data_IF_783500486226
#
_entry.id   IF_783500486226
#
_cell.length_a   1.000
_cell.length_b   1.000
_cell.length_c   1.000
_cell.angle_alpha   90.00
_cell.angle_beta   90.00
_cell.angle_gamma   90.00
#
_symmetry.space_group_name_H-M   'P 1'
#
loop_
_entity.id
_entity.type
_entity.pdbx_description
1 polymer ?
#
# COMPACT_ATOMS: atom_id res chain seq x y z
N UNK A 1 -8.74 -16.93 8.17
CA UNK A 1 -7.78 -16.32 9.36
C UNK A 1 -6.67 -16.93 9.35
N UNK A 2 -5.48 -15.62 8.77
CA UNK A 2 -4.17 -15.81 8.84
C UNK A 2 -3.61 -15.79 10.61
N UNK A 3 -2.49 -16.49 10.54
CA UNK A 3 -2.10 -16.84 11.99
C UNK A 3 -1.10 -15.29 12.10
N UNK A 4 -0.19 -14.73 11.18
CA UNK A 4 0.78 -13.28 11.17
C UNK A 4 0.66 -13.22 10.02
N UNK A 5 1.49 -11.52 9.60
CA UNK A 5 1.81 -11.59 8.74
C UNK A 5 2.26 -12.23 8.02
N UNK A 6 3.50 -12.86 8.13
CA UNK A 6 4.90 -13.72 7.87
C UNK A 6 3.64 -15.34 7.25
N UNK A 7 2.89 -15.44 7.91
CA UNK A 7 1.63 -16.13 7.77
C UNK A 7 1.03 -16.15 5.78
N UNK A 8 0.61 -14.68 5.91
CA UNK A 8 -0.24 -13.91 4.93
C UNK A 8 0.51 -14.42 3.80
N UNK A 9 1.85 -13.29 4.12
CA UNK A 9 2.89 -13.46 2.89
C UNK A 9 3.14 -14.83 2.34
N UNK A 10 3.40 -15.41 3.00
CA UNK A 10 3.56 -17.15 2.50
C UNK A 10 2.77 -17.82 1.51
N UNK A 11 1.26 -17.83 1.72
CA UNK A 11 0.23 -17.90 1.05
C UNK A 11 0.19 -17.32 0.18
N UNK A 12 0.68 -15.64 0.33
CA UNK A 12 0.14 -14.78 -0.97
C UNK A 12 1.37 -14.84 -2.32
N UNK A 13 2.66 -15.41 -1.65
CA UNK A 13 3.74 -15.71 -2.34
C UNK A 13 3.34 -17.02 -3.06
N UNK A 14 3.05 -18.36 -2.43
CA UNK A 14 2.22 -19.48 -2.98
C UNK A 14 1.56 -19.29 -4.46
N UNK A 15 0.64 -17.94 -4.16
CA UNK A 15 -0.24 -17.51 -4.98
C UNK A 15 0.61 -17.23 -6.13
N UNK A 16 0.93 -16.00 -5.80
CA UNK A 16 1.87 -15.26 -6.95
C UNK A 16 2.40 -16.21 -7.68
N UNK A 17 2.74 -17.49 -7.77
CA UNK A 17 3.45 -18.23 -8.65
C UNK A 17 2.86 -18.77 -9.77
N UNK A 18 1.75 -18.37 -9.34
CA UNK A 18 1.00 -18.89 -10.79
C UNK A 18 1.05 -17.77 -11.80
N UNK A 19 1.73 -16.46 -11.26
CA UNK A 19 2.28 -15.72 -12.20
C UNK A 19 3.38 -15.57 -13.33
N UNK A 20 3.39 -15.31 -14.08
CA UNK A 20 4.85 -15.68 -14.81
C UNK A 20 5.51 -13.98 -14.96
N UNK A 21 5.94 -13.88 -13.62
CA UNK A 21 6.25 -12.23 -13.55
C UNK A 21 8.03 -12.71 -13.93
N UNK A 22 8.71 -11.93 -14.89
CA UNK A 22 9.78 -11.75 -15.40
C UNK A 22 10.88 -10.88 -13.88
N UNK A 23 11.58 -11.97 -13.00
CA UNK A 23 12.12 -11.73 -12.56
C UNK A 23 13.65 -10.54 -12.32
N UNK A 24 13.79 -10.19 -13.45
CA UNK A 24 14.32 -9.67 -13.88
C UNK A 24 14.11 -8.16 -14.41
N UNK A 25 13.05 -7.98 -14.13
CA UNK A 25 12.25 -6.75 -15.19
C UNK A 25 11.14 -6.68 -14.03
N UNK A 26 10.78 -6.98 -12.59
CA UNK A 26 9.65 -6.86 -11.71
C UNK A 26 10.51 -6.56 -10.61
N UNK A 27 9.76 -5.52 -9.91
CA UNK A 27 9.99 -5.27 -8.88
C UNK A 27 8.61 -5.23 -7.44
N UNK A 28 8.76 -5.56 -6.53
CA UNK A 28 7.81 -4.96 -5.27
C UNK A 28 7.93 -4.17 -4.38
N UNK A 29 7.34 -3.48 -4.57
CA UNK A 29 7.19 -2.12 -3.25
C UNK A 29 6.01 -2.27 -2.07
N UNK A 30 6.67 -2.53 -1.10
CA UNK A 30 5.91 -2.59 0.08
C UNK A 30 5.34 -1.34 0.45
N UNK A 31 4.01 -1.35 0.72
CA UNK A 31 4.18 0.16 1.59
C UNK A 31 3.69 0.23 3.77
N UNK A 32 4.83 0.32 3.72
CA UNK A 32 5.42 0.43 4.79
C UNK A 32 3.52 0.77 6.28
N UNK A 33 3.98 0.28 7.48
CA UNK A 33 4.68 -0.52 7.18
C UNK A 33 4.32 -2.14 7.65
N UNK A 34 2.85 -2.19 7.46
CA UNK A 34 1.85 -3.53 7.33
C UNK A 34 2.90 -4.34 6.13
N UNK A 35 2.92 -3.53 4.55
CA UNK A 35 3.25 -4.38 3.62
C UNK A 35 4.96 -5.29 3.99
N UNK A 36 5.32 -4.80 4.30
CA UNK A 36 6.81 -5.11 4.52
C UNK A 36 6.81 -6.39 4.97
N UNK A 37 6.68 -7.26 6.01
CA UNK A 37 7.22 -8.33 6.28
C UNK A 37 6.01 -9.56 5.10
N UNK A 38 4.60 -8.82 4.19
CA UNK A 38 4.14 -9.62 3.48
C UNK A 38 5.51 -9.37 2.11
N UNK A 39 5.74 -8.26 1.77
CA UNK A 39 6.59 -8.24 0.27
C UNK A 39 7.63 -9.12 0.79
N UNK A 40 8.37 -9.27 2.05
CA UNK A 40 9.86 -10.05 2.43
C UNK A 40 9.36 -11.44 2.24
N UNK A 41 8.36 -12.02 2.26
CA UNK A 41 7.65 -13.56 2.14
C UNK A 41 7.48 -13.72 0.78
N UNK A 42 7.28 -12.67 -0.42
CA UNK A 42 6.92 -12.59 -1.68
C UNK A 42 8.39 -12.80 -2.50
N UNK A 43 9.15 -12.06 -1.85
CA UNK A 43 10.56 -11.43 -2.17
C UNK A 43 11.12 -12.72 -2.89
N UNK A 44 11.27 -13.36 -1.24
CA UNK A 44 12.11 -14.50 -1.14
C UNK A 44 11.42 -15.94 -1.54
N UNK A 45 10.11 -15.72 -1.86
CA UNK A 45 9.46 -17.41 -2.54
C UNK A 45 9.75 -16.96 -4.03
N UNK A 46 9.47 -15.56 -4.91
CA UNK A 46 9.78 -15.05 -6.48
C UNK A 46 10.98 -15.14 -6.35
N UNK A 47 12.34 -14.86 -5.48
CA UNK A 47 13.17 -14.17 -5.94
C UNK A 47 13.36 -12.52 -6.87
N UNK A 48 12.47 -11.89 -6.74
CA UNK A 48 12.19 -10.61 -6.90
C UNK A 48 12.70 -9.56 -5.76
N UNK A 49 13.23 -8.33 -6.49
CA UNK A 49 14.42 -7.51 -5.80
C UNK A 49 12.54 -6.71 -5.15
N UNK A 50 12.65 -6.37 -3.66
CA UNK A 50 11.39 -5.51 -3.27
C UNK A 50 12.43 -3.97 -2.50
N UNK A 51 11.57 -3.20 -2.17
CA UNK A 51 11.76 -1.99 -1.63
C UNK A 51 10.19 -1.39 -1.32
N UNK A 52 10.75 -0.26 -1.05
CA UNK A 52 9.28 0.31 -0.61
C UNK A 52 8.77 1.40 -1.21
N UNK A 53 7.27 2.41 -1.01
CA UNK A 53 6.62 3.10 -1.57
C UNK A 53 6.30 3.93 -0.20
N UNK A 54 6.58 5.25 0.43
CA UNK A 54 6.33 5.63 1.39
C UNK A 54 4.89 6.38 0.91
N UNK A 55 4.09 5.92 1.19
CA UNK A 55 2.48 6.77 1.00
C UNK A 55 2.07 6.98 2.22
N UNK A 56 1.17 8.18 2.16
CA UNK A 56 0.52 8.39 4.06
C UNK A 56 -0.99 8.59 3.42
N UNK A 57 -1.76 8.15 4.01
CA UNK A 57 -3.35 8.53 4.38
C UNK A 57 -3.21 9.95 4.91
N UNK A 58 -4.70 10.79 4.10
CA UNK A 58 -5.28 12.20 4.25
C UNK A 58 -6.17 11.67 5.46
N UNK A 59 -6.50 12.51 6.54
CA UNK A 59 -7.47 11.92 7.24
C UNK A 59 -7.67 13.62 8.00
N UNK A 60 -8.70 13.68 8.63
CA UNK A 60 -9.17 15.22 9.51
C UNK A 60 -8.31 15.24 11.04
N UNK A 61 -7.93 16.32 11.06
CA UNK A 61 -6.25 16.46 11.93
C UNK A 61 -7.52 16.15 13.16
N UNK A 62 -8.41 16.12 13.58
CA UNK A 62 -9.02 15.27 14.96
C UNK A 62 -9.42 13.87 14.65
N UNK A 63 -9.80 12.83 13.82
CA UNK A 63 -9.58 11.66 13.66
C UNK A 63 -8.86 11.11 12.37
N UNK A 64 -7.93 10.76 13.02
CA UNK A 64 -6.52 10.63 11.68
C UNK A 64 -6.95 8.89 11.49
N UNK A 65 -7.89 7.90 12.24
CA UNK A 65 -8.11 6.93 11.24
C UNK A 65 -9.13 6.89 10.42
N UNK A 66 -10.26 8.27 10.44
CA UNK A 66 -10.67 8.10 9.39
C UNK A 66 -10.37 8.58 8.28
N UNK A 67 -9.73 7.76 7.19
CA UNK A 67 -8.82 8.84 5.74
C UNK A 67 -10.04 8.80 5.16
N UNK A 68 -10.05 10.10 4.27
CA UNK A 68 -10.70 10.17 3.29
C UNK A 68 -9.63 10.29 1.88
N UNK A 69 -8.06 10.23 1.64
CA UNK A 69 -7.64 9.76 1.00
C UNK A 69 -6.06 9.59 1.41
N UNK A 70 -5.55 9.70 0.12
CA UNK A 70 -3.63 9.71 0.67
C UNK A 70 -3.11 10.54 -0.68
N UNK A 71 -1.43 10.61 -0.21
CA UNK A 71 -0.87 11.33 -0.71
C UNK A 71 0.71 10.54 -0.92
N UNK A 72 1.10 10.45 -1.97
CA UNK A 72 2.41 10.07 -2.80
C UNK A 72 3.34 11.21 -2.41
N UNK A 73 4.69 10.76 -2.50
CA UNK A 73 5.86 11.35 -2.36
C UNK A 73 6.14 12.65 -3.21
N UNK A 74 5.57 12.70 -4.62
CA UNK A 74 5.65 13.63 -5.44
C UNK A 74 4.59 14.20 -4.90
N UNK A 75 3.77 14.22 -4.34
CA UNK A 75 2.22 15.73 -3.86
C UNK A 75 1.58 14.96 -4.84
N UNK A 76 1.28 13.82 -5.61
CA UNK A 76 -0.22 13.23 -5.85
C UNK A 76 -0.88 12.85 -5.24
N UNK A 77 -2.22 12.97 -5.14
CA UNK A 77 -3.25 12.41 -4.06
C UNK A 77 -4.21 11.15 -5.02
N UNK A 78 -5.34 10.87 -4.50
CA UNK A 78 -6.67 10.37 -4.47
C UNK A 78 -7.39 11.17 -3.11
N UNK A 79 -8.43 11.56 -3.51
CA UNK A 79 -9.19 12.19 -2.70
C UNK A 79 -10.48 11.60 -2.86
N UNK A 80 -11.53 11.12 -1.99
CA UNK A 80 -12.53 10.79 -1.73
C UNK A 80 -13.50 12.55 -1.38
N UNK A 81 -13.75 12.65 -2.57
CA UNK A 81 -14.13 14.63 -2.77
C UNK A 81 -15.96 14.30 -1.59
N UNK A 82 -16.91 13.65 -1.40
CA UNK A 82 -17.83 12.99 -0.54
C UNK A 82 -18.03 13.20 0.33
N UNK A 83 -16.69 12.13 0.81
CA UNK A 83 -16.25 11.58 2.30
C UNK A 83 -15.43 12.56 3.03
N UNK A 84 -14.37 13.58 2.26
CA UNK A 84 -14.08 15.11 2.94
C UNK A 84 -15.05 15.68 3.00
N UNK A 85 -15.82 16.37 2.33
CA UNK A 85 -17.22 17.19 2.53
C UNK A 85 -17.60 16.48 3.46
N UNK A 86 -18.35 15.07 3.82
CA UNK A 86 -19.52 14.58 4.80
C UNK A 86 -18.19 14.76 6.31
N UNK A 87 -16.95 14.95 6.15
CA UNK A 87 -16.31 15.06 7.46
C UNK A 87 -15.59 16.92 7.81
N UNK A 88 -16.12 17.23 7.14
CA UNK A 88 -16.27 18.52 7.21
C UNK A 88 -14.44 19.70 6.77
N UNK A 89 -13.98 18.60 5.96
CA UNK A 89 -12.46 19.12 5.52
C UNK A 89 -13.00 20.04 4.60
N UNK A 90 -11.76 21.27 5.08
CA UNK A 90 -12.41 22.33 3.68
C UNK A 90 -10.79 22.30 3.24
N UNK A 91 -10.27 23.18 2.07
CA UNK A 91 -9.12 22.96 1.10
C UNK A 91 -8.21 23.37 2.17
N UNK A 92 -8.77 24.85 3.37
CA UNK A 92 -7.16 25.01 3.54
C UNK A 92 -6.74 23.94 4.99
N UNK A 93 -7.67 23.34 5.45
CA UNK A 93 -7.46 21.83 6.54
C UNK A 93 -6.62 21.08 5.21
N UNK A 94 -6.85 21.13 4.39
CA UNK A 94 -6.63 19.63 3.12
C UNK A 94 -5.12 19.90 3.10
N UNK A 95 -4.65 21.30 2.69
CA UNK A 95 -3.43 21.42 2.36
C UNK A 95 -2.49 21.38 3.84
N UNK A 96 -2.92 21.89 4.74
CA UNK A 96 -2.12 21.74 6.51
C UNK A 96 -1.89 19.77 6.28
N UNK A 97 -3.03 19.45 6.44
CA UNK A 97 -2.91 17.77 6.30
C UNK A 97 -2.05 16.97 5.24
N UNK A 98 -2.00 17.51 3.85
CA UNK A 98 -1.16 17.23 2.96
C UNK A 98 0.51 17.41 3.19
N UNK A 99 0.72 18.77 3.42
CA UNK A 99 2.15 18.93 4.59
C UNK A 99 2.59 18.30 5.44
N UNK A 100 1.46 17.96 6.30
CA UNK A 100 1.95 17.56 7.69
C UNK A 100 2.73 16.01 7.08
N UNK A 101 1.84 15.40 6.03
CA UNK A 101 1.67 14.04 5.12
C UNK A 101 3.19 14.09 4.26
N UNK A 102 3.05 14.49 3.89
CA UNK A 102 4.25 14.59 3.18
C UNK A 102 5.89 14.98 3.82
N UNK A 103 5.86 15.72 4.99
CA UNK A 103 7.05 16.21 5.95
C UNK A 103 7.13 14.83 6.44
N UNK A 104 6.18 14.25 6.66
CA UNK A 104 6.40 12.40 7.21
C UNK A 104 6.84 11.75 6.40
N UNK A 105 6.38 11.35 5.36
CA UNK A 105 7.01 10.84 4.03
C UNK A 105 8.61 10.97 3.54
N UNK A 106 8.75 12.26 3.65
CA UNK A 106 10.05 12.80 3.62
C UNK A 106 10.81 12.37 4.29
N UNK A 107 10.36 12.18 5.60
CA UNK A 107 11.07 11.45 7.35
C UNK A 107 11.37 10.19 6.92
N UNK A 108 10.85 9.37 6.35
CA UNK A 108 10.57 8.17 6.44
C UNK A 108 11.33 7.26 5.37
N UNK A 109 11.38 8.31 3.73
CA UNK A 109 12.20 7.91 2.81
C UNK A 109 13.54 8.03 3.56
N UNK A 110 14.21 9.17 4.05
CA UNK A 110 14.76 9.33 4.99
C UNK A 110 15.82 8.04 5.67
N UNK A 111 14.89 7.55 6.16
CA UNK A 111 15.22 7.23 7.47
C UNK A 111 15.13 5.28 6.91
N UNK A 112 14.29 4.88 6.13
CA UNK A 112 14.13 3.54 5.32
C UNK A 112 14.65 3.36 4.42
N UNK A 113 14.58 4.52 3.77
CA UNK A 113 15.35 4.27 2.15
C UNK A 113 16.73 4.75 2.34
N UNK A 114 17.10 5.59 3.30
CA UNK A 114 18.66 6.13 2.98
C UNK A 114 18.65 7.65 2.09
N UNK A 115 17.38 7.80 1.66
CA UNK A 115 17.36 8.79 0.25
C UNK A 115 17.58 8.03 -0.99
N UNK A 116 17.56 6.81 -0.72
CA UNK A 116 17.65 5.71 -1.88
C UNK A 116 16.38 4.74 -2.29
N UNK A 117 15.96 5.31 -3.18
CA UNK A 117 14.13 5.60 -4.18
C UNK A 117 14.81 4.20 -5.16
N UNK A 118 14.11 2.92 -5.06
CA UNK A 118 14.66 2.24 -6.02
C UNK A 118 14.28 3.15 -7.92
N UNK A 119 15.12 1.99 -8.37
CA UNK A 119 14.67 2.92 -10.01
C UNK A 119 12.96 1.59 -10.58
N UNK A 120 12.69 2.21 -11.04
CA UNK A 120 11.07 1.45 -11.25
C UNK A 120 10.57 1.63 -13.11
N UNK A 121 11.60 2.28 -13.41
CA UNK A 121 11.19 3.01 -15.16
C UNK A 121 11.25 1.53 -15.97
N UNK A 122 10.31 1.43 -16.51
CA UNK A 122 10.61 0.55 -17.78
C UNK A 122 10.26 -0.76 -16.61
N UNK A 123 9.78 -0.97 -15.18
CA UNK A 123 9.69 -2.34 -14.52
C UNK A 123 8.24 -2.39 -14.64
N UNK A 124 7.58 -3.56 -14.39
CA UNK A 124 6.73 -4.50 -13.92
C UNK A 124 6.41 -3.98 -12.37
N UNK A 125 5.63 -3.24 -11.73
CA UNK A 125 5.73 -3.25 -9.99
C UNK A 125 4.58 -4.26 -9.48
N UNK A 126 4.96 -4.70 -8.02
CA UNK A 126 4.25 -5.51 -7.50
C UNK A 126 3.68 -4.62 -5.95
N UNK A 127 2.88 -4.12 -6.16
CA UNK A 127 2.41 -2.62 -4.93
C UNK A 127 1.41 -4.05 -3.62
N UNK A 128 2.45 -4.01 -2.36
CA UNK A 128 2.01 -5.07 -1.75
C UNK A 128 1.83 -4.36 0.03
N UNK A 129 0.59 -4.61 0.77
CA UNK A 129 0.33 -4.15 1.60
C UNK A 129 -0.51 -5.33 2.84
N UNK A 130 -0.73 -5.69 4.22
CA UNK A 130 -0.90 -6.14 4.98
C UNK A 130 -2.21 -6.60 4.92
N UNK A 131 -3.25 -5.58 3.61
CA UNK A 131 -4.42 -5.78 3.24
C UNK A 131 -5.36 -4.08 2.87
N UNK A 132 -6.20 -4.40 2.05
CA UNK A 132 -6.81 -2.69 2.25
C UNK A 132 -8.31 -2.77 2.68
N UNK A 133 -8.25 -1.83 2.99
CA UNK A 133 -9.98 -1.44 3.64
C UNK A 133 -10.29 -0.35 3.00
N UNK A 134 -10.02 0.76 2.62
CA UNK A 134 -10.56 1.85 1.20
C UNK A 134 -9.55 1.76 0.40
N UNK A 135 -8.31 1.63 0.11
CA UNK A 135 -7.16 0.98 -0.84
C UNK A 135 -6.55 2.35 -0.98
N UNK A 136 -6.72 3.58 -0.59
CA UNK A 136 -6.19 4.69 -1.07
C UNK A 136 -4.89 4.75 -1.01
N UNK A 137 -4.08 4.47 -0.42
CA UNK A 137 -2.73 4.49 -0.18
C UNK A 137 -2.11 3.48 -1.16
N UNK A 138 -2.75 2.31 -1.84
CA UNK A 138 -2.35 1.53 -2.80
C UNK A 138 -3.07 2.70 -4.43
N UNK A 139 -3.82 3.16 -3.79
CA UNK A 139 -4.19 3.86 -5.30
C UNK A 139 -2.71 4.74 -5.68
N UNK A 140 -2.67 5.44 -4.63
CA UNK A 140 -1.73 6.56 -4.79
C UNK A 140 -0.37 6.12 -5.02
N UNK A 141 -0.06 4.74 -4.33
CA UNK A 141 1.39 4.48 -4.64
C UNK A 141 1.11 3.80 -5.97
N UNK A 142 -0.02 3.50 -6.65
CA UNK A 142 -0.34 3.16 -7.82
C UNK A 142 0.18 4.17 -9.34
N UNK A 143 -0.58 5.17 -9.17
CA UNK A 143 -0.40 6.51 -9.47
C UNK A 143 1.18 7.27 -9.95
N UNK A 144 2.00 7.45 -8.64
CA UNK A 144 3.59 6.97 -7.83
C UNK A 144 4.27 6.40 -9.03
N UNK A 145 3.90 4.90 -9.25
CA UNK A 145 4.95 4.17 -10.06
C UNK A 145 4.86 4.28 -11.33
N UNK A 146 3.23 4.86 -11.50
CA UNK A 146 2.96 4.71 -13.30
C UNK A 146 3.50 6.24 -13.62
N UNK A 147 3.71 7.29 -12.56
CA UNK A 147 4.23 8.61 -13.18
C UNK A 147 6.24 8.57 -13.44
N UNK A 148 6.36 7.27 -12.53
CA UNK A 148 7.88 7.23 -12.36
C UNK A 148 7.98 6.31 -13.41
N UNK A 149 7.23 6.11 -14.50
CA UNK A 149 7.72 4.87 -15.95
C UNK A 149 7.58 3.81 -15.58
N UNK A 150 6.91 2.98 -14.61
CA UNK A 150 6.61 1.55 -14.53
C UNK A 150 5.84 0.77 -15.63
N UNK A 151 5.99 -0.47 -16.48
CA UNK A 151 5.37 -0.46 -17.53
C UNK A 151 3.85 -1.24 -17.00
N UNK A 152 4.16 -2.07 -16.15
CA UNK A 152 2.64 -2.26 -15.67
C UNK A 152 2.59 -2.38 -13.84
N UNK A 153 1.40 -1.92 -13.25
CA UNK A 153 1.11 -2.00 -11.75
C UNK A 153 0.45 -3.13 -11.30
N UNK A 154 0.52 -3.90 -10.64
CA UNK A 154 0.02 -4.95 -9.75
C UNK A 154 -0.68 -4.52 -8.45
N UNK A 155 -1.54 -4.73 -7.61
CA UNK A 155 -1.49 -4.91 -6.07
C UNK A 155 -1.43 -6.09 -5.81
N UNK A 156 -0.93 -6.72 -4.89
CA UNK A 156 -1.48 -7.89 -4.08
C UNK A 156 -1.22 -7.81 -2.94
N UNK A 157 -2.35 -8.21 -2.42
CA UNK A 157 -2.60 -8.31 -0.59
C UNK A 157 -3.48 -9.16 -0.31
N UNK A 158 -2.95 -9.93 0.75
CA UNK A 158 -3.66 -11.19 1.36
C UNK A 158 -5.23 -11.00 2.17
N UNK A 159 -5.99 -9.50 2.11
CA UNK A 159 -6.93 -9.41 2.36
C UNK A 159 -7.56 -8.10 2.47
N UNK A 160 -8.96 -7.87 1.62
CA UNK A 160 -9.93 -6.94 0.71
C UNK A 160 -11.06 -6.98 1.13
N UNK A 161 -11.95 -5.81 1.38
CA UNK A 161 -13.31 -5.42 1.27
C UNK A 161 -13.64 -6.02 -0.67
N UNK A 162 -14.72 -6.68 -0.97
CA UNK A 162 -14.87 -7.09 -2.08
C UNK A 162 -15.42 -5.96 -3.06
N UNK A 163 -16.13 -5.13 -2.58
CA UNK A 163 -16.52 -3.79 -2.78
C UNK A 163 -15.50 -2.74 -3.10
N UNK A 164 -14.38 -2.70 -2.06
CA UNK A 164 -12.91 -1.82 -2.45
C UNK A 164 -12.50 -2.44 -4.32
N UNK A 165 -12.52 -3.48 -4.79
CA UNK A 165 -11.57 -3.64 -5.68
C UNK A 165 -12.00 -3.26 -7.08
N UNK A 166 -13.52 -3.17 -7.47
CA UNK A 166 -13.82 -2.28 -8.59
C UNK A 166 -13.48 -0.68 -8.12
N UNK A 167 -12.84 0.34 -7.28
CA UNK A 167 -12.36 1.18 -7.66
C UNK A 167 -11.05 1.19 -7.46
N UNK A 168 -10.04 0.25 -6.80
CA UNK A 168 -8.51 0.31 -6.71
C UNK A 168 -8.43 -0.38 -8.32
N UNK A 169 -9.10 -1.55 -8.70
CA UNK A 169 -8.76 -2.00 -10.34
C UNK A 169 -8.69 -0.81 -11.34
N UNK A 170 -8.81 0.24 -11.11
CA UNK A 170 -8.92 1.50 -12.06
C UNK A 170 -7.86 2.20 -12.23
N UNK A 171 -6.83 1.48 -11.25
CA UNK A 171 -5.47 2.03 -11.17
C UNK A 171 -4.50 0.87 -11.58
N UNK A 172 -4.66 -0.30 -11.39
CA UNK A 172 -3.66 -1.44 -11.68
C UNK A 172 -4.00 -1.97 -13.08
N UNK A 173 -2.96 -2.90 -13.15
CA UNK A 173 -3.13 -3.48 -14.55
C UNK A 173 -3.82 -4.92 -13.85
N UNK A 174 -3.60 -5.20 -12.91
CA UNK A 174 -4.44 -6.21 -12.08
C UNK A 174 -4.65 -6.35 -10.55
N UNK A 175 -5.33 -6.90 -10.04
CA UNK A 175 -5.87 -6.73 -9.05
C UNK A 175 -5.74 -8.27 -8.09
N UNK A 176 -4.94 -8.53 -6.99
CA UNK A 176 -4.37 -9.96 -6.57
C UNK A 176 -4.81 -9.68 -5.20
N UNK A 177 -6.02 -10.24 -4.89
CA UNK A 177 -6.22 -10.40 -3.49
C UNK A 177 -6.98 -11.75 -3.10
N UNK A 178 -6.48 -12.72 -2.31
CA UNK A 178 -6.38 -14.03 -2.08
C UNK A 178 -7.98 -14.29 -1.18
N UNK A 179 -7.84 -13.02 -0.24
CA UNK A 179 -9.55 -13.31 0.68
C UNK A 179 -9.84 -12.36 0.22
N UNK A 180 -11.10 -12.30 -0.96
CA UNK A 180 -12.23 -10.96 -0.81
C UNK A 180 -13.17 -11.40 -0.25
N UNK A 181 -13.65 -10.30 0.78
CA UNK A 181 -14.73 -10.19 2.04
C UNK A 181 -15.83 -9.46 1.42
N UNK A 182 -17.32 -10.06 1.62
CA UNK A 182 -18.45 -9.74 1.38
C UNK A 182 -19.38 -9.27 2.87
N UNK A 183 -18.70 -8.68 3.53
CA UNK A 183 -19.02 -8.20 4.98
C UNK A 183 -19.17 -6.70 5.27
N UNK A 184 -20.42 -6.17 5.47
CA UNK A 184 -20.81 -4.77 5.85
C UNK A 184 -19.48 -4.15 7.09
N UNK A 185 -19.03 -5.01 7.82
CA UNK A 185 -17.93 -4.62 8.87
C UNK A 185 -16.65 -4.97 8.25
N UNK A 186 -15.59 -4.16 7.96
CA UNK A 186 -14.18 -4.63 7.57
C UNK A 186 -12.95 -3.77 8.30
N UNK A 187 -11.99 -4.42 8.71
CA UNK A 187 -10.74 -4.33 9.41
C UNK A 187 -10.00 -5.26 9.20
N UNK A 188 -8.84 -4.62 8.51
CA UNK A 188 -7.28 -5.74 8.10
C UNK A 188 -7.03 -6.37 9.44
N UNK A 189 -7.11 -5.95 10.43
CA UNK A 189 -6.57 -6.60 11.44
C UNK A 189 -7.46 -8.01 12.06
N UNK A 190 -8.75 -8.10 12.00
CA UNK A 190 -9.89 -8.75 11.93
C UNK A 190 -9.74 -10.45 11.18
N UNK A 191 -8.94 -10.22 10.27
CA UNK A 191 -7.92 -11.55 9.88
C UNK A 191 -6.39 -11.86 10.13
N UNK A 192 -6.14 -11.74 11.12
CA UNK A 192 -5.26 -11.89 11.84
C UNK A 192 -5.14 -12.63 13.13
N UNK A 193 -4.88 -13.59 13.12
CA UNK A 193 -4.89 -14.03 14.83
C UNK A 193 -3.73 -13.31 15.71
N UNK A 194 -2.52 -12.70 15.04
CA UNK A 194 -1.51 -11.52 15.45
C UNK A 194 -1.56 -10.89 14.63
N UNK A 195 -1.85 -9.65 15.20
CA UNK A 195 -2.01 -7.96 14.50
C UNK A 195 -0.99 -7.15 14.91
N UNK A 196 -0.11 -7.54 15.46
CA UNK A 196 0.73 -6.20 16.52
C UNK A 196 0.95 -5.16 15.45
N UNK A 197 0.96 -4.25 16.11
CA UNK A 197 1.36 -3.18 15.39
C UNK A 197 2.85 -2.57 15.29
N UNK A 198 3.15 -2.56 13.83
CA UNK A 198 4.78 -2.13 13.62
C UNK A 198 5.72 -0.86 14.09
N UNK A 199 6.41 -0.38 14.35
CA UNK A 199 7.24 0.58 14.46
C UNK A 199 8.23 0.95 13.59
N UNK A 200 8.54 2.42 13.92
CA UNK A 200 10.00 2.22 12.77
C UNK A 200 11.00 1.85 12.89
N UNK A 201 11.17 0.87 14.43
CA UNK A 201 12.41 0.43 14.60
C UNK A 201 12.74 -1.20 13.75
N UNK A 202 11.10 -1.81 13.99
CA UNK A 202 10.70 -2.83 12.99
C UNK A 202 11.30 -2.77 11.61
N UNK A 203 11.49 -2.03 10.81
CA UNK A 203 11.60 -1.41 9.41
C UNK A 203 13.03 -1.09 9.50
N UNK A 204 14.16 -1.38 10.51
CA UNK A 204 14.87 -1.19 10.55
C UNK A 204 16.29 -2.10 10.59
N UNK A 205 15.88 -3.52 10.83
CA UNK A 205 16.02 -4.71 11.22
C UNK A 205 15.75 -5.95 10.07
#
# INVERSE_FOLDING_TARGET
MFKNREDAGKLLAEFLKTYNFDKTKTIILAIPRGGVPIAWEISKALNIPFSLVITKKLAPLNEPEAAFGAIAPDGNTYIDQSLMRYMGVNEEELEVIKEKALSEIKRRIKTYLKDKEPNIEGKDVIIVDDGIATGYTAIVAAIYAKNRGANKVYLAVPVCPADSIPRVKRFFDDVICLYPVKTPFFAVGAYYQDFRQLTDDDMLE
#
